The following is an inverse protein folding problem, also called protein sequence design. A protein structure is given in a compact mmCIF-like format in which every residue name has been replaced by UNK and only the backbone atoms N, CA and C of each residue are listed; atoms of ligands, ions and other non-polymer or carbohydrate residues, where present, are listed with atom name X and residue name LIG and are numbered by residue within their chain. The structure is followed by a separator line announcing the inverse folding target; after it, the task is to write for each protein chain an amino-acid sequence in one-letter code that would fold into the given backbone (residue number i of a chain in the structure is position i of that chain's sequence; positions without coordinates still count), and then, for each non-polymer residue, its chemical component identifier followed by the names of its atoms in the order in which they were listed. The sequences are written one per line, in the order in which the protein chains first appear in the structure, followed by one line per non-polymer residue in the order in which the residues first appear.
data_IF_258776166400
#
_entry.id   IF_258776166400
#
_cell.length_a   1.000
_cell.length_b   1.000
_cell.length_c   1.000
_cell.angle_alpha   90.00
_cell.angle_beta   90.00
_cell.angle_gamma   90.00
#
_symmetry.space_group_name_H-M   'P 1'
#
loop_
_entity.id
_entity.type
_entity.pdbx_description
1 polymer ?
#
# COMPACT_ATOMS: atom_id res chain seq x y z
N UNK A 1 45.41 -8.94 -1.48
CA UNK A 1 45.00 -7.98 -1.61
C UNK A 1 44.00 -7.96 -3.00
N UNK A 2 42.91 -9.11 -3.33
CA UNK A 2 41.73 -9.17 -4.18
C UNK A 2 41.30 -10.39 -3.61
N UNK A 3 40.00 -10.91 -2.87
CA UNK A 3 39.61 -11.29 -2.60
C UNK A 3 38.39 -11.29 -1.23
N UNK A 4 37.71 -9.97 -2.05
CA UNK A 4 36.14 -9.31 -1.54
C UNK A 4 36.02 -8.79 -2.42
N UNK A 5 35.21 -9.04 -3.56
CA UNK A 5 34.88 -8.36 -4.93
C UNK A 5 33.71 -9.38 -5.66
N UNK A 6 33.67 -10.67 -4.96
CA UNK A 6 32.77 -11.73 -6.07
C UNK A 6 31.69 -12.24 -5.42
N UNK A 7 30.74 -11.36 -4.25
CA UNK A 7 29.89 -12.20 -3.68
C UNK A 7 28.71 -11.48 -3.74
N UNK A 8 28.73 -9.73 -4.20
CA UNK A 8 27.72 -9.43 -4.29
C UNK A 8 26.61 -9.41 -5.44
N UNK A 9 27.30 -10.10 -6.25
CA UNK A 9 26.74 -9.99 -7.86
C UNK A 9 25.44 -11.13 -8.07
N UNK A 10 26.07 -11.98 -7.24
CA UNK A 10 25.31 -13.67 -7.34
C UNK A 10 24.01 -13.30 -6.42
N UNK A 11 23.95 -12.65 -5.41
CA UNK A 11 22.46 -12.10 -4.97
C UNK A 11 21.63 -11.53 -5.16
N UNK A 12 22.36 -9.75 -6.23
CA UNK A 12 21.40 -9.10 -6.98
C UNK A 12 20.69 -9.92 -8.26
N UNK A 13 21.28 -10.64 -8.64
CA UNK A 13 20.59 -11.53 -10.02
C UNK A 13 19.46 -12.34 -9.34
N UNK A 14 19.49 -12.96 -8.28
CA UNK A 14 18.39 -14.41 -7.76
C UNK A 14 17.53 -13.28 -7.36
N UNK A 15 17.52 -11.96 -6.76
CA UNK A 15 16.52 -11.17 -6.74
C UNK A 15 15.74 -10.38 -7.38
N UNK A 16 16.59 -9.88 -8.58
CA UNK A 16 15.98 -9.65 -9.77
C UNK A 16 15.37 -10.37 -11.07
N UNK A 17 15.46 -11.79 -10.69
CA UNK A 17 14.52 -12.90 -10.93
C UNK A 17 12.87 -13.17 -10.22
N UNK A 18 13.22 -12.53 -8.94
CA UNK A 18 12.01 -12.72 -8.11
C UNK A 18 11.26 -11.70 -8.71
N UNK A 19 11.58 -10.33 -9.00
CA UNK A 19 10.84 -9.33 -9.54
C UNK A 19 10.16 -9.10 -10.82
N UNK A 20 10.78 -10.11 -11.50
CA UNK A 20 10.52 -10.33 -13.29
C UNK A 20 8.91 -11.33 -12.91
N UNK A 21 8.99 -11.94 -11.71
CA UNK A 21 7.84 -12.80 -11.34
C UNK A 21 6.58 -12.07 -10.87
N UNK A 22 6.31 -11.18 -10.46
CA UNK A 22 5.94 -10.04 -9.65
C UNK A 22 4.50 -9.87 -10.56
N UNK A 23 3.28 -10.54 -10.78
CA UNK A 23 2.57 -10.34 -11.48
C UNK A 23 1.79 -8.79 -11.40
N UNK A 24 2.07 -7.75 -12.77
CA UNK A 24 1.76 -6.71 -12.83
C UNK A 24 -0.08 -6.77 -12.39
N UNK A 25 -0.04 -5.36 -11.13
CA UNK A 25 -1.75 -5.35 -10.89
C UNK A 25 -2.64 -5.15 -11.93
N UNK A 26 -1.92 -5.05 -13.52
CA UNK A 26 -3.20 -5.10 -14.78
C UNK A 26 -3.32 -6.79 -15.02
N UNK A 27 -2.74 -7.20 -14.48
CA UNK A 27 -3.32 -8.75 -14.58
C UNK A 27 -4.27 -9.29 -13.79
N UNK A 28 -3.84 -8.95 -12.32
CA UNK A 28 -5.04 -8.80 -11.68
C UNK A 28 -6.60 -8.87 -12.10
N UNK A 29 -6.64 -7.55 -13.03
CA UNK A 29 -7.49 -7.42 -13.46
C UNK A 29 -8.31 -8.23 -14.42
N UNK A 30 -7.86 -8.92 -15.22
CA UNK A 30 -8.10 -9.15 -16.23
C UNK A 30 -8.78 -10.89 -15.78
N UNK A 31 -8.83 -11.43 -14.98
CA UNK A 31 -8.86 -12.81 -14.70
C UNK A 31 -10.24 -13.24 -13.62
N UNK A 32 -11.44 -12.93 -13.81
CA UNK A 32 -12.50 -12.73 -13.10
C UNK A 32 -12.59 -14.21 -12.63
N UNK A 33 -12.29 -14.46 -11.13
CA UNK A 33 -12.48 -15.43 -10.48
C UNK A 33 -13.45 -14.98 -8.84
N UNK A 34 -14.18 -15.35 -9.01
CA UNK A 34 -15.18 -14.97 -7.77
C UNK A 34 -14.62 -14.66 -6.68
N UNK A 35 -13.70 -14.87 -6.15
CA UNK A 35 -13.38 -14.89 -4.45
C UNK A 35 -11.98 -14.42 -4.48
N UNK A 36 -10.77 -13.88 -4.93
CA UNK A 36 -9.42 -13.43 -4.99
C UNK A 36 -8.87 -12.15 -5.14
N UNK A 37 -8.04 -11.38 -4.30
CA UNK A 37 -6.77 -10.91 -3.98
C UNK A 37 -6.98 -9.54 -5.32
N UNK A 38 -8.11 -8.99 -4.62
CA UNK A 38 -7.14 -7.44 -5.06
C UNK A 38 -7.28 -6.61 -3.86
N UNK A 39 -6.68 -6.66 -2.66
CA UNK A 39 -6.49 -5.96 -1.63
C UNK A 39 -5.54 -5.25 -2.24
N UNK A 40 -5.32 -3.54 -1.72
CA UNK A 40 -4.56 -2.79 -1.67
C UNK A 40 -2.85 -3.62 -1.11
N UNK A 41 -3.01 -4.54 0.19
CA UNK A 41 -2.01 -5.09 0.84
C UNK A 41 -1.00 -6.30 -0.27
N UNK A 42 -1.92 -6.42 -1.28
CA UNK A 42 -0.69 -7.34 -2.02
C UNK A 42 0.28 -6.18 -3.30
N UNK A 43 0.42 -4.85 -3.11
CA UNK A 43 1.23 -4.43 -3.97
C UNK A 43 2.91 -3.94 -3.22
N UNK A 44 3.67 -4.65 -3.56
CA UNK A 44 5.18 -4.37 -2.96
C UNK A 44 5.99 -3.29 -3.44
N UNK A 45 5.03 -2.01 -2.92
CA UNK A 45 5.85 -0.39 -3.14
C UNK A 45 6.81 -0.34 -2.35
N UNK A 46 7.06 -0.73 -0.93
CA UNK A 46 8.12 -0.25 -0.02
C UNK A 46 8.84 -1.41 0.05
N UNK A 47 8.94 -2.93 -0.59
CA UNK A 47 9.90 -3.77 -1.26
C UNK A 47 10.94 -3.60 -2.08
N UNK A 48 9.90 -2.95 -3.26
CA UNK A 48 10.56 -2.45 -4.69
C UNK A 48 11.16 -0.96 -4.18
N UNK A 49 10.88 -0.39 -3.36
CA UNK A 49 11.90 0.92 -3.01
C UNK A 49 13.13 0.70 -2.28
N UNK A 50 12.98 -0.21 -1.28
CA UNK A 50 14.08 -0.53 -0.77
C UNK A 50 14.88 -1.09 -1.49
N UNK A 51 14.34 -2.51 -2.56
CA UNK A 51 15.36 -2.79 -3.14
C UNK A 51 15.78 -1.84 -4.12
N UNK A 52 15.37 -0.83 -4.64
CA UNK A 52 16.01 0.34 -5.62
C UNK A 52 17.19 1.18 -4.35
N UNK A 53 16.95 1.33 -3.17
CA UNK A 53 17.90 1.80 -2.75
C UNK A 53 19.04 1.30 -2.31
N UNK A 54 18.97 -0.20 -2.38
CA UNK A 54 19.91 -1.43 -2.20
C UNK A 54 21.04 -1.42 -3.29
N UNK A 55 20.37 -1.20 -4.35
CA UNK A 55 20.67 -1.85 -5.68
C UNK A 55 20.97 -0.23 -7.18
N UNK A 56 20.46 0.47 -6.30
CA UNK A 56 20.41 1.79 -7.22
C UNK A 56 19.80 1.25 -8.81
N UNK A 57 18.90 0.35 -9.27
CA UNK A 57 17.88 0.26 -10.26
C UNK A 57 16.99 1.07 -10.48
N UNK A 58 17.21 1.97 -11.01
CA UNK A 58 16.00 2.84 -11.30
C UNK A 58 14.55 1.78 -11.98
N UNK A 59 14.70 0.87 -12.39
CA UNK A 59 13.83 -0.04 -13.12
C UNK A 59 12.54 -0.19 -11.84
N UNK A 60 13.40 -0.54 -10.49
CA UNK A 60 12.70 -0.96 -9.41
C UNK A 60 11.81 -0.29 -9.06
N UNK A 61 12.64 1.37 -8.95
CA UNK A 61 11.49 2.83 -8.85
C UNK A 61 10.19 2.79 -9.33
N UNK A 62 10.89 2.46 -10.98
CA UNK A 62 9.50 2.57 -11.89
C UNK A 62 8.71 1.63 -12.04
N UNK A 63 9.17 0.87 -11.41
CA UNK A 63 7.91 -0.32 -11.03
C UNK A 63 7.18 -0.41 -9.84
N UNK A 64 7.79 0.58 -8.73
CA UNK A 64 6.75 0.64 -7.66
C UNK A 64 6.19 1.86 -7.74
N UNK A 65 6.26 2.94 -8.75
CA UNK A 65 5.87 3.91 -9.40
C UNK A 65 3.90 3.53 -9.70
N UNK A 66 4.85 2.71 -11.22
CA UNK A 66 3.54 2.33 -11.99
C UNK A 66 2.01 1.19 -11.29
N UNK A 67 2.57 1.29 -10.14
CA UNK A 67 1.85 -0.32 -9.16
C UNK A 67 1.32 0.71 -8.59
N UNK A 68 1.58 1.89 -8.30
CA UNK A 68 1.51 3.44 -7.35
C UNK A 68 0.14 3.79 -7.98
N UNK A 69 0.28 4.71 -9.22
CA UNK A 69 -0.31 5.08 -9.78
C UNK A 69 -1.70 4.37 -10.30
N UNK A 70 -1.72 2.78 -10.36
CA UNK A 70 -2.29 1.90 -10.94
C UNK A 70 -3.52 1.95 -9.67
N UNK A 71 -3.13 1.34 -8.38
CA UNK A 71 -3.52 1.34 -7.39
C UNK A 71 -4.47 2.64 -6.54
N UNK A 72 -3.80 3.89 -6.62
CA UNK A 72 -4.29 5.18 -6.50
C UNK A 72 -5.61 6.15 -7.12
N UNK A 73 -5.24 5.53 -8.72
CA UNK A 73 -6.28 5.84 -9.45
C UNK A 73 -7.65 4.97 -9.40
N UNK A 74 -7.48 3.85 -9.32
CA UNK A 74 -8.23 3.33 -9.49
C UNK A 74 -9.78 3.00 -9.02
N UNK A 75 -10.69 3.54 -9.80
CA UNK A 75 -12.10 3.87 -9.17
C UNK A 75 -12.79 2.77 -8.70
N UNK A 76 -12.23 1.16 -8.30
CA UNK A 76 -12.66 0.23 -7.69
C UNK A 76 -12.01 0.02 -6.59
N UNK A 77 -10.87 0.70 -6.31
CA UNK A 77 -10.64 0.92 -5.08
C UNK A 77 -10.64 2.04 -4.46
N UNK A 78 -10.80 3.13 -5.13
CA UNK A 78 -11.31 4.53 -4.31
C UNK A 78 -12.19 5.13 -4.73
N UNK A 79 -13.37 4.34 -3.98
CA UNK A 79 -14.79 5.04 -4.36
C UNK A 79 -14.76 6.50 -3.12
N UNK A 80 -15.45 7.60 -4.17
CA UNK A 80 -15.52 8.88 -4.04
C UNK A 80 -14.13 9.64 -3.96
N UNK A 81 -12.91 8.47 -4.66
CA UNK A 81 -11.73 9.10 -4.16
C UNK A 81 -10.92 8.57 -3.04
N UNK A 82 -11.83 7.79 -1.89
CA UNK A 82 -11.24 7.22 -0.60
C UNK A 82 -10.72 5.59 -0.79
N UNK A 83 -9.66 5.16 -0.09
CA UNK A 83 -9.82 3.55 -0.32
C UNK A 83 -10.08 3.07 0.77
N UNK A 84 -11.09 1.77 -0.13
CA UNK A 84 -11.80 0.80 0.38
C UNK A 84 -11.68 -0.39 -0.29
N UNK A 85 -11.75 -2.01 0.65
CA UNK A 85 -12.12 -2.95 0.19
C UNK A 85 -12.56 -3.57 -0.94
N UNK A 86 -12.48 -4.28 -1.65
CA UNK A 86 -13.53 -4.78 -2.21
C UNK A 86 -14.42 -5.51 -1.13
N UNK A 87 -15.20 -5.40 -1.34
CA UNK A 87 -16.69 -6.25 -0.57
C UNK A 87 -16.36 -5.40 1.21
N UNK A 88 -15.79 -4.37 1.30
CA UNK A 88 -15.83 -3.52 2.75
C UNK A 88 -17.45 -3.70 3.20
N UNK A 89 -17.39 -4.03 4.02
CA UNK A 89 -18.65 -3.42 5.09
C UNK A 89 -18.50 -3.22 6.74
N UNK A 90 -19.34 -2.76 7.18
CA UNK A 90 -19.48 -2.18 8.62
C UNK A 90 -18.81 -4.05 9.62
N UNK A 91 -18.21 -3.65 10.27
CA UNK A 91 -18.00 -4.96 11.00
C UNK A 91 -17.41 -6.11 10.28
N UNK A 92 -16.75 -6.12 8.75
CA UNK A 92 -16.27 -6.82 8.13
C UNK A 92 -14.65 -7.25 8.34
N UNK A 93 -14.21 -7.41 7.27
CA UNK A 93 -12.70 -7.79 7.55
C UNK A 93 -11.85 -8.92 8.11
N UNK A 94 -12.73 -9.68 9.11
CA UNK A 94 -12.38 -10.49 9.59
C UNK A 94 -11.38 -9.85 10.61
N UNK A 95 -10.16 -10.69 11.03
CA UNK A 95 -9.10 -10.29 12.34
C UNK A 95 -8.10 -9.62 11.78
N UNK A 96 -7.74 -9.62 10.69
CA UNK A 96 -6.84 -9.27 9.47
C UNK A 96 -6.75 -8.42 8.16
N UNK A 97 -7.72 -8.15 7.95
CA UNK A 97 -8.24 -7.31 6.57
C UNK A 97 -8.32 -6.29 7.25
N UNK A 98 -9.04 -5.09 7.87
CA UNK A 98 -8.73 -4.46 8.46
C UNK A 98 -7.46 -3.84 8.25
N UNK A 99 -6.66 -4.71 8.59
CA UNK A 99 -4.50 -3.88 8.62
C UNK A 99 -3.93 -3.56 7.79
N UNK A 100 -4.92 -4.00 6.36
CA UNK A 100 -3.96 -3.91 4.88
C UNK A 100 -4.19 -2.62 4.37
N UNK A 101 -5.17 -1.28 4.69
CA UNK A 101 -5.08 -0.05 4.37
C UNK A 101 -3.43 0.42 4.75
N UNK A 102 -4.46 0.19 6.06
CA UNK A 102 -2.56 0.72 6.81
C UNK A 102 -1.31 0.40 5.98
N UNK A 103 -1.03 -0.80 6.04
CA UNK A 103 -0.14 -1.65 5.63
C UNK A 103 0.06 -1.30 4.12
N UNK A 104 -0.44 -0.36 3.40
CA UNK A 104 -0.34 -0.15 2.18
C UNK A 104 -0.10 1.42 2.12
N UNK A 105 -0.87 2.03 3.55
CA UNK A 105 -0.59 3.80 3.42
C UNK A 105 0.99 3.99 4.12
N UNK A 106 1.39 2.92 4.47
CA UNK A 106 2.40 2.93 5.32
C UNK A 106 3.54 2.95 4.13
N UNK A 107 3.45 1.70 3.00
CA UNK A 107 4.47 1.55 2.10
C UNK A 107 4.45 2.20 0.71
N UNK A 108 3.34 3.12 0.25
CA UNK A 108 3.28 4.06 -0.27
C UNK A 108 3.84 5.18 -0.07
N UNK A 109 3.65 5.65 1.60
CA UNK A 109 5.00 6.54 1.97
C UNK A 109 5.67 6.16 2.05
N UNK A 110 6.75 5.59 1.87
CA UNK A 110 7.94 4.90 1.86
C UNK A 110 8.51 4.58 0.57
N UNK A 111 7.66 4.73 -0.92
CA UNK A 111 7.91 5.29 -1.79
C UNK A 111 7.50 6.41 -2.12
N UNK A 112 7.01 7.70 -1.96
CA UNK A 112 6.58 9.15 -1.65
C UNK A 112 7.92 9.31 -1.24
N UNK A 113 8.23 8.96 -0.16
CA UNK A 113 9.54 9.53 0.24
C UNK A 113 10.91 9.61 -0.48
N UNK A 114 10.87 7.94 -1.31
CA UNK A 114 12.31 8.12 -2.08
C UNK A 114 11.99 8.89 -3.72
N UNK A 115 11.08 9.46 -3.83
CA UNK A 115 10.74 10.34 -4.85
C UNK A 115 10.31 11.80 -4.65
N UNK A 116 11.87 12.69 -5.56
CA UNK A 116 11.85 14.52 -4.62
C UNK A 116 10.11 15.06 -5.58
N UNK A 117 9.56 14.92 -5.90
CA UNK A 117 8.18 15.40 -5.95
C UNK A 117 6.96 14.95 -5.11
N UNK A 118 7.29 13.79 -4.51
CA UNK A 118 6.32 13.07 -3.54
C UNK A 118 5.12 12.87 -3.65
N UNK A 119 4.53 12.61 -5.12
CA UNK A 119 3.46 12.64 -5.62
C UNK A 119 2.23 11.96 -4.98
N UNK A 120 2.58 11.25 -4.46
CA UNK A 120 1.38 10.66 -3.29
C UNK A 120 1.11 11.01 -2.34
N UNK A 121 1.73 11.98 -1.74
CA UNK A 121 1.56 12.86 -0.79
C UNK A 121 0.03 13.68 -0.57
N UNK A 122 -0.63 13.78 -1.46
CA UNK A 122 -1.81 14.61 -1.47
C UNK A 122 -2.89 13.39 -1.42
N UNK A 123 -2.78 12.40 -2.15
CA UNK A 123 -3.65 10.87 -1.78
C UNK A 123 -3.31 10.20 -0.41
N UNK A 124 -2.14 10.50 0.50
CA UNK A 124 -2.57 9.96 1.78
C UNK A 124 -3.11 11.42 2.29
N UNK A 125 -2.93 12.39 2.36
CA UNK A 125 -3.63 13.25 3.41
C UNK A 125 -5.36 13.55 2.81
N UNK A 126 -5.74 12.72 1.68
CA UNK A 126 -7.07 12.96 1.70
C UNK A 126 -7.67 11.82 2.01
N UNK A 127 -6.57 10.71 2.47
CA UNK A 127 -7.33 9.07 3.37
C UNK A 127 -7.48 9.76 4.70
N UNK A 128 -6.21 10.40 5.26
CA UNK A 128 -6.15 10.68 6.67
C UNK A 128 -7.37 11.69 7.05
N UNK A 129 -7.67 12.43 6.31
CA UNK A 129 -8.77 13.94 5.95
C UNK A 129 -9.66 12.95 6.54
N UNK A 130 -10.35 12.19 5.57
CA UNK A 130 -11.34 11.61 5.58
C UNK A 130 -11.82 10.60 6.65
N UNK A 131 -10.32 9.54 6.91
CA UNK A 131 -11.19 8.65 8.29
C UNK A 131 -10.84 9.72 9.72
N UNK A 132 -10.41 10.85 9.27
CA UNK A 132 -10.51 11.63 10.69
C UNK A 132 -12.08 12.39 10.95
N UNK A 133 -12.55 12.43 9.99
CA UNK A 133 -13.73 13.59 9.82
C UNK A 133 -14.63 12.27 9.87
N UNK A 134 -14.81 11.00 9.09
CA UNK A 134 -16.17 10.34 8.72
C UNK A 134 -15.93 9.09 9.65
N UNK A 135 -14.70 8.41 10.07
CA UNK A 135 -14.37 6.79 10.14
C UNK A 135 -13.75 7.37 11.68
N UNK A 136 -14.37 8.08 12.69
CA UNK A 136 -13.36 8.63 14.01
C UNK A 136 -14.64 8.40 14.64
N UNK A 137 -14.85 8.19 16.04
CA UNK A 137 -15.74 8.13 17.34
C UNK A 137 -15.08 9.09 18.14
N UNK A 138 -16.38 9.65 18.98
CA UNK A 138 -16.30 10.58 19.73
C UNK A 138 -14.63 9.86 20.81
N UNK A 139 -14.73 9.00 21.24
CA UNK A 139 -13.30 8.74 22.08
C UNK A 139 -12.21 8.64 21.25
N UNK A 140 -12.04 9.06 19.72
CA UNK A 140 -10.92 9.05 18.87
C UNK A 140 -10.64 7.96 18.43
N UNK A 141 -11.17 7.19 18.66
CA UNK A 141 -10.79 5.32 17.65
C UNK A 141 -11.31 5.53 16.40
N UNK A 142 -10.71 4.73 15.65
CA UNK A 142 -10.83 4.78 14.42
C UNK A 142 -11.84 3.07 13.67
N UNK A 143 -12.21 3.12 12.95
CA UNK A 143 -13.12 2.01 12.12
C UNK A 143 -12.12 1.63 11.42
N UNK A 144 -13.03 0.40 10.07
CA UNK A 144 -12.75 0.16 8.83
C UNK A 144 -12.80 1.09 7.69
N UNK A 145 -14.09 1.20 7.87
CA UNK A 145 -14.11 2.35 6.96
C UNK A 145 -13.77 3.94 6.71
N UNK A 146 -12.84 4.02 6.08
CA UNK A 146 -11.96 5.81 6.34
C UNK A 146 -12.93 6.86 5.55
N UNK A 147 -14.03 6.00 4.64
CA UNK A 147 -15.12 6.83 4.17
C UNK A 147 -16.32 7.21 4.86
N UNK A 148 -16.36 6.50 5.65
CA UNK A 148 -17.24 6.30 7.41
C UNK A 148 -18.33 5.76 6.53
N UNK A 149 -19.58 5.68 7.69
CA UNK A 149 -19.66 6.10 8.88
C UNK A 149 -18.79 4.87 9.69
N UNK A 150 -18.17 5.74 11.12
CA UNK A 150 -17.04 4.63 11.98
C UNK A 150 -17.93 2.98 12.40
N UNK A 151 -17.75 2.34 11.54
CA UNK A 151 -17.81 1.03 12.73
C UNK A 151 -18.37 0.38 13.49
N UNK A 152 -16.76 0.07 14.22
CA UNK A 152 -16.08 -0.76 14.98
C UNK A 152 -14.99 -0.28 15.28
N UNK A 153 -14.21 -0.74 16.52
CA UNK A 153 -13.20 -0.68 17.16
C UNK A 153 -12.29 -1.79 17.35
N UNK A 154 -11.04 -1.71 16.83
CA UNK A 154 -10.14 -3.17 17.35
C UNK A 154 -8.83 -2.95 16.93
N UNK A 155 -7.88 -4.00 17.27
CA UNK A 155 -6.64 -3.50 17.35
C UNK A 155 -6.20 -3.34 16.01
N UNK A 156 -6.59 -4.01 15.11
CA UNK A 156 -6.32 -4.01 13.52
C UNK A 156 -6.75 -2.72 12.93
N UNK A 157 -8.00 -2.12 13.09
CA UNK A 157 -8.36 -0.84 12.82
C UNK A 157 -7.70 0.24 13.29
N UNK A 158 -7.11 0.17 14.51
CA UNK A 158 -6.22 1.09 14.87
C UNK A 158 -4.74 1.48 14.62
N UNK A 159 -4.12 0.25 14.53
CA UNK A 159 -3.27 -0.27 13.94
C UNK A 159 -3.28 0.67 11.95
N UNK A 160 -4.43 0.28 11.60
CA UNK A 160 -4.54 0.31 9.94
C UNK A 160 -4.16 2.10 10.10
N UNK A 161 -5.31 2.90 10.85
CA UNK A 161 -5.57 4.40 11.40
C UNK A 161 -4.30 5.02 11.55
N UNK A 162 -3.69 4.53 12.51
CA UNK A 162 -1.67 4.54 12.82
C UNK A 162 -1.08 4.81 11.74
N UNK A 163 -0.53 3.79 10.85
CA UNK A 163 0.22 4.06 10.07
C UNK A 163 -0.26 4.75 8.76
N UNK A 164 -2.02 5.36 8.84
CA UNK A 164 -2.00 6.08 7.61
C UNK A 164 -2.05 7.74 8.13
N UNK A 165 -2.18 7.58 9.24
CA UNK A 165 -1.73 9.21 10.40
C UNK A 165 -0.57 9.32 10.12
N UNK A 166 0.37 8.20 10.51
CA UNK A 166 1.88 8.62 9.98
C UNK A 166 2.42 8.81 9.11
N UNK A 167 1.89 8.00 7.52
CA UNK A 167 2.27 8.30 6.31
C UNK A 167 2.04 9.67 6.07
N UNK A 168 1.25 10.65 6.48
CA UNK A 168 1.12 12.31 6.28
C UNK A 168 2.19 12.92 6.55
N UNK A 169 3.54 12.72 7.58
CA UNK A 169 3.94 13.43 8.30
C UNK A 169 5.50 13.51 7.58
#
# INVERSE_FOLDING_TARGET
MRAILRTAAGSAILLAALVSTIPTAANAVTHGHPHRDCSPSGVPLAALTELYRATGDDRLLAKAQQLADASTTSTSLNDNGILHDPGEKPGGGGADGPSFKGIYARDLAVLDSAITTRPYSGYLNRQADSAYANDRNAAGQYGLMWAGPFDKSDAARQQSALDLMNATY
#
